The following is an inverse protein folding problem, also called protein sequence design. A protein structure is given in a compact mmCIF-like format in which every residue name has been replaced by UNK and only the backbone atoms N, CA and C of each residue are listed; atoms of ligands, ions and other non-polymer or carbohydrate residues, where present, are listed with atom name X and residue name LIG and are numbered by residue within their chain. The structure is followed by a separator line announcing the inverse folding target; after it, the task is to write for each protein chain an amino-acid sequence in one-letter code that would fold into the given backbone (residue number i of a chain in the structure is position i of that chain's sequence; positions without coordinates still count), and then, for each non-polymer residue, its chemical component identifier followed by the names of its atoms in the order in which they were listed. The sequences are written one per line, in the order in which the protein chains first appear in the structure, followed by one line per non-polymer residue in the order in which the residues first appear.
data_IF_668584128975
#
_entry.id   IF_668584128975
#
_cell.length_a   1.000
_cell.length_b   1.000
_cell.length_c   1.000
_cell.angle_alpha   90.00
_cell.angle_beta   90.00
_cell.angle_gamma   90.00
#
_symmetry.space_group_name_H-M   'P 1'
#
loop_
_entity.id
_entity.type
_entity.pdbx_description
1 polymer ?
#
# COMPACT_ATOMS: atom_id res chain seq x y z
N UNK A 1 -13.64 -22.55 -7.54
CA UNK A 1 -14.45 -20.96 -7.67
C UNK A 1 -13.16 -20.56 -6.85
N UNK A 2 -12.11 -20.71 -6.71
CA UNK A 2 -11.22 -19.54 -5.83
C UNK A 2 -10.52 -18.92 -6.69
N UNK A 3 -11.27 -17.35 -7.08
CA UNK A 3 -10.90 -16.29 -8.04
C UNK A 3 -10.39 -15.43 -7.23
N UNK A 4 -9.06 -15.85 -6.69
CA UNK A 4 -7.76 -14.86 -6.12
C UNK A 4 -8.39 -13.24 -6.37
N UNK A 5 -9.33 -12.52 -5.44
CA UNK A 5 -9.16 -11.35 -5.01
C UNK A 5 -7.97 -10.90 -4.98
N UNK A 6 -7.29 -10.01 -5.96
CA UNK A 6 -6.27 -9.34 -5.33
C UNK A 6 -6.56 -8.38 -3.72
N UNK A 7 -6.41 -9.32 -3.10
CA UNK A 7 -5.88 -8.69 -2.06
C UNK A 7 -4.04 -7.61 -2.33
N UNK A 8 -4.26 -6.96 -1.04
CA UNK A 8 -2.91 -6.29 -0.88
C UNK A 8 -1.98 -7.63 -1.15
N UNK A 9 -0.78 -6.76 -1.53
CA UNK A 9 0.85 -7.69 -2.03
C UNK A 9 1.07 -8.53 -0.32
N UNK A 10 0.75 -7.92 0.78
CA UNK A 10 0.92 -8.44 2.04
C UNK A 10 0.20 -9.74 1.97
N UNK A 11 -0.92 -9.46 1.71
CA UNK A 11 -2.14 -10.78 2.15
C UNK A 11 -1.80 -12.32 1.03
N UNK A 12 -1.32 -12.12 0.02
CA UNK A 12 -0.98 -12.92 -1.09
C UNK A 12 0.04 -13.55 -0.46
N UNK A 13 1.14 -12.61 0.14
CA UNK A 13 2.47 -13.30 0.76
C UNK A 13 2.30 -13.72 1.80
N UNK A 14 1.47 -13.06 2.63
CA UNK A 14 1.03 -13.90 4.22
C UNK A 14 0.14 -15.49 4.21
N UNK A 15 -0.59 -15.50 3.07
CA UNK A 15 -0.92 -17.03 2.75
C UNK A 15 0.45 -18.25 2.27
N UNK A 16 0.90 -17.56 1.42
CA UNK A 16 2.34 -18.25 1.57
C UNK A 16 2.85 -18.73 2.49
N UNK A 17 3.34 -17.85 3.41
CA UNK A 17 4.07 -17.93 4.32
C UNK A 17 3.11 -19.22 5.19
N UNK A 18 2.25 -18.68 5.70
CA UNK A 18 1.26 -19.63 6.14
C UNK A 18 1.02 -21.56 5.51
N UNK A 19 1.15 -21.25 4.37
CA UNK A 19 1.87 -22.56 4.14
C UNK A 19 2.68 -23.20 3.83
N UNK A 20 4.13 -22.56 3.66
CA UNK A 20 5.18 -22.60 4.19
C UNK A 20 5.38 -23.31 5.62
N UNK A 21 4.61 -22.87 6.55
CA UNK A 21 4.73 -23.52 7.91
C UNK A 21 3.98 -24.28 7.99
N UNK A 22 3.25 -24.81 7.56
CA UNK A 22 2.22 -26.16 7.98
C UNK A 22 2.28 -27.44 6.74
N UNK A 23 3.18 -27.68 7.21
CA UNK A 23 3.44 -29.02 6.50
C UNK A 23 2.57 -30.36 5.84
N UNK A 24 1.33 -29.70 6.64
CA UNK A 24 0.34 -30.90 6.07
C UNK A 24 -1.37 -30.52 5.59
N UNK A 25 -0.83 -29.03 5.30
CA UNK A 25 -2.11 -28.39 4.30
C UNK A 25 -1.70 -28.66 2.92
N UNK A 26 -3.13 -29.32 2.48
CA UNK A 26 -2.95 -30.14 0.72
C UNK A 26 -2.48 -29.35 -0.18
N UNK A 27 -1.87 -29.84 -1.01
CA UNK A 27 -1.58 -29.16 -1.94
C UNK A 27 -2.45 -28.15 -3.17
N UNK A 28 -2.48 -27.84 -3.53
CA UNK A 28 -3.28 -27.39 -4.43
C UNK A 28 -3.43 -27.80 -5.83
N UNK A 29 -4.66 -28.82 -5.85
CA UNK A 29 -4.14 -28.88 -7.46
C UNK A 29 -4.84 -28.12 -8.71
N UNK A 30 -3.67 -28.33 -9.49
CA UNK A 30 -3.82 -27.49 -11.02
C UNK A 30 -4.83 -27.60 -12.15
N UNK A 31 -5.99 -27.48 -12.06
CA UNK A 31 -6.35 -27.74 -13.28
C UNK A 31 -7.23 -26.27 -13.76
N UNK A 32 -6.51 -26.00 -14.92
CA UNK A 32 -6.94 -24.72 -15.79
C UNK A 32 -8.31 -25.52 -16.57
N UNK A 33 -8.79 -24.98 -16.70
CA UNK A 33 -10.06 -24.68 -17.68
C UNK A 33 -10.25 -23.61 -17.96
N UNK A 34 -10.18 -23.31 -19.32
CA UNK A 34 -10.15 -22.19 -20.50
C UNK A 34 -11.62 -21.90 -20.17
N UNK A 35 -12.44 -20.81 -20.19
CA UNK A 35 -13.13 -19.79 -20.41
C UNK A 35 -12.93 -18.94 -21.39
N UNK A 36 -13.86 -19.22 -22.43
CA UNK A 36 -13.72 -17.96 -23.37
C UNK A 36 -14.27 -16.51 -23.55
N UNK A 37 -13.40 -15.50 -24.00
CA UNK A 37 -13.37 -14.36 -24.55
C UNK A 37 -14.38 -13.61 -23.90
N UNK A 38 -14.64 -12.23 -23.44
CA UNK A 38 -15.59 -11.30 -24.09
C UNK A 38 -14.39 -10.27 -23.97
N UNK A 39 -14.41 -9.69 -24.94
CA UNK A 39 -13.63 -8.67 -25.33
C UNK A 39 -14.54 -7.01 -24.76
N UNK A 40 -14.04 -6.75 -23.23
CA UNK A 40 -14.12 -5.29 -22.59
C UNK A 40 -13.61 -4.47 -22.76
N UNK A 41 -13.69 -3.15 -23.62
CA UNK A 41 -12.89 -1.94 -23.52
C UNK A 41 -12.45 -1.63 -22.46
N UNK A 42 -11.76 -1.18 -22.33
CA UNK A 42 -10.91 -0.28 -20.50
C UNK A 42 -11.22 1.20 -20.19
N UNK A 43 -12.92 1.24 -21.21
CA UNK A 43 -13.20 2.75 -21.09
C UNK A 43 -13.86 3.51 -19.75
N UNK A 44 -14.23 2.47 -18.50
CA UNK A 44 -14.58 2.68 -17.32
C UNK A 44 -14.22 2.32 -16.16
N UNK A 45 -13.02 2.51 -15.65
CA UNK A 45 -11.66 3.38 -14.63
C UNK A 45 -12.74 4.34 -14.06
N UNK A 46 -13.52 4.26 -13.47
CA UNK A 46 -13.83 5.31 -12.48
C UNK A 46 -13.79 5.63 -11.08
N UNK A 47 -12.51 6.46 -11.08
CA UNK A 47 -11.93 6.59 -9.95
C UNK A 47 -12.71 7.14 -8.71
N UNK A 48 -13.15 5.86 -7.67
CA UNK A 48 -14.09 6.98 -6.80
C UNK A 48 -13.73 7.70 -5.81
N UNK A 49 -14.44 8.68 -5.39
CA UNK A 49 -13.70 9.53 -4.21
C UNK A 49 -13.79 9.48 -3.67
N UNK A 50 -12.87 10.01 -2.59
CA UNK A 50 -12.95 9.38 -0.63
C UNK A 50 -14.14 9.88 -0.15
N UNK A 51 -14.91 10.14 -0.17
CA UNK A 51 -16.13 10.32 -0.20
C UNK A 51 -17.47 9.10 -0.31
N UNK A 52 -17.21 8.86 -1.85
CA UNK A 52 -17.84 7.90 -2.90
C UNK A 52 -17.44 6.44 -1.42
N UNK A 53 -15.95 5.93 -1.53
CA UNK A 53 -15.67 5.13 -0.86
C UNK A 53 -15.88 4.67 0.29
N UNK A 54 -16.16 5.98 1.11
CA UNK A 54 -16.32 6.10 2.86
C UNK A 54 -18.12 5.54 2.76
N UNK A 55 -18.87 6.08 2.04
CA UNK A 55 -20.30 5.62 1.60
C UNK A 55 -20.17 4.01 1.78
N UNK A 56 -19.46 3.76 0.85
CA UNK A 56 -19.53 2.21 0.84
C UNK A 56 -19.33 1.22 1.59
N UNK A 57 -18.16 2.16 2.25
CA UNK A 57 -17.42 1.33 3.85
C UNK A 57 -18.80 1.56 4.73
N UNK A 58 -19.28 2.71 4.59
CA UNK A 58 -20.25 2.54 6.24
C UNK A 58 -21.85 2.17 5.62
N UNK A 59 -21.93 1.83 4.30
CA UNK A 59 -22.75 0.85 4.05
C UNK A 59 -22.78 -0.35 4.05
N UNK A 60 -21.41 -0.87 4.20
CA UNK A 60 -21.33 -2.30 4.37
C UNK A 60 -21.07 -3.18 2.59
N UNK A 61 -20.99 -2.29 1.89
CA UNK A 61 -20.91 -2.64 0.69
C UNK A 61 -19.07 -2.72 0.18
N UNK A 62 -18.50 -2.06 0.98
CA UNK A 62 -16.99 -2.76 0.78
C UNK A 62 -16.94 -3.76 2.19
N UNK A 63 -16.11 -4.69 2.29
CA UNK A 63 -15.49 -4.85 3.14
C UNK A 63 -14.12 -4.56 3.04
N UNK A 64 -13.64 -3.68 3.77
CA UNK A 64 -11.86 -3.57 3.72
C UNK A 64 -11.51 -2.79 2.50
N UNK A 65 -11.61 -2.29 1.26
CA UNK A 65 -11.68 -2.16 0.08
C UNK A 65 -9.88 -2.04 0.37
N UNK A 66 -9.50 -1.26 1.35
CA UNK A 66 -8.16 -1.06 1.72
C UNK A 66 -7.26 -2.11 1.54
N UNK A 67 -7.41 -3.40 2.49
CA UNK A 67 -6.74 -4.31 2.24
C UNK A 67 -6.44 -5.15 1.03
N UNK A 68 -7.35 -4.92 0.16
CA UNK A 68 -7.44 -5.07 -1.01
C UNK A 68 -6.62 -4.08 -2.22
N UNK A 69 -5.67 -4.58 -2.45
CA UNK A 69 -5.38 -4.02 -3.96
C UNK A 69 -5.96 -4.22 -4.67
N UNK A 70 -7.14 -3.34 -5.15
CA UNK A 70 -7.84 -3.63 -6.03
C UNK A 70 -7.87 -2.83 -7.16
N UNK A 71 -7.38 -3.83 -8.07
CA UNK A 71 -7.05 -3.02 -9.72
C UNK A 71 -8.78 -2.81 -9.98
N UNK A 72 -9.16 -1.47 -10.22
CA UNK A 72 -10.52 -0.60 -10.91
C UNK A 72 -10.40 -1.26 -12.02
N UNK A 73 -9.01 -1.66 -12.83
CA UNK A 73 -9.28 -1.83 -14.53
C UNK A 73 -9.77 -3.33 -14.45
N UNK A 74 -10.02 -4.11 -13.75
CA UNK A 74 -10.83 -5.30 -13.17
C UNK A 74 -11.71 -5.52 -14.58
N UNK A 75 -11.25 -6.60 -15.51
CA UNK A 75 -12.62 -6.75 -16.96
C UNK A 75 -13.58 -7.61 -16.21
N UNK A 76 -13.63 -7.73 -14.80
CA UNK A 76 -14.89 -8.30 -14.11
C UNK A 76 -16.31 -7.41 -13.92
N UNK A 77 -15.88 -5.97 -13.94
CA UNK A 77 -16.79 -5.00 -13.47
C UNK A 77 -17.76 -4.97 -12.18
N UNK A 78 -17.00 -5.86 -11.81
CA UNK A 78 -17.21 -5.45 -10.01
C UNK A 78 -17.69 -4.08 -9.44
N UNK A 79 -16.76 -3.30 -9.45
CA UNK A 79 -16.48 -1.97 -9.12
C UNK A 79 -17.70 -1.13 -10.29
N UNK A 80 -17.70 -1.60 -11.19
CA UNK A 80 -18.97 -0.68 -11.37
C UNK A 80 -20.20 -1.52 -11.85
N UNK A 81 -20.63 -2.36 -11.41
CA UNK A 81 -21.67 -2.80 -10.43
C UNK A 81 -21.84 -2.13 -9.17
N UNK A 82 -20.72 -2.49 -8.64
CA UNK A 82 -21.31 -1.65 -7.09
C UNK A 82 -21.34 -0.22 -7.12
N UNK A 83 -20.65 0.47 -8.29
CA UNK A 83 -20.69 1.96 -8.24
C UNK A 83 -22.19 2.37 -9.08
N UNK A 84 -22.88 1.45 -10.43
CA UNK A 84 -24.30 1.31 -10.22
C UNK A 84 -25.48 1.19 -9.56
N UNK A 85 -24.84 0.27 -8.40
CA UNK A 85 -26.02 -0.49 -7.63
C UNK A 85 -26.40 0.89 -6.05
N UNK A 86 -24.81 1.26 -6.00
CA UNK A 86 -24.66 2.39 -5.28
C UNK A 86 -25.19 3.84 -5.61
N UNK A 87 -24.60 4.46 -6.78
CA UNK A 87 -25.30 6.00 -7.07
C UNK A 87 -26.41 5.81 -8.25
N UNK A 88 -26.58 4.75 -8.69
CA UNK A 88 -27.85 4.59 -9.57
C UNK A 88 -27.38 5.38 -11.10
N UNK A 89 -27.95 4.79 -12.09
CA UNK A 89 -27.29 4.23 -13.57
C UNK A 89 -27.82 6.20 -13.98
N UNK A 90 -27.77 7.09 -13.62
CA UNK A 90 -27.29 8.22 -14.45
C UNK A 90 -26.63 8.51 -15.14
N UNK A 91 -26.59 8.29 -15.98
CA UNK A 91 -25.35 8.27 -16.85
C UNK A 91 -25.57 9.74 -17.32
N UNK A 92 -24.69 10.56 -17.43
CA UNK A 92 -25.03 11.85 -17.63
C UNK A 92 -24.68 11.90 -18.84
N UNK A 93 -24.95 11.96 -20.17
CA UNK A 93 -24.51 12.01 -21.19
C UNK A 93 -22.78 12.79 -21.44
N UNK A 94 -22.16 12.38 -21.46
CA UNK A 94 -20.55 12.71 -21.42
C UNK A 94 -20.55 13.65 -22.77
N UNK A 95 -19.90 14.81 -22.60
CA UNK A 95 -19.86 15.71 -23.68
C UNK A 95 -18.74 15.20 -24.31
N UNK A 96 -18.23 14.93 -25.48
CA UNK A 96 -16.93 14.00 -26.22
C UNK A 96 -15.76 14.89 -25.73
N UNK A 97 -15.22 13.17 -25.07
CA UNK A 97 -13.64 13.64 -24.87
C UNK A 97 -13.23 14.71 -25.62
N UNK A 98 -12.12 15.60 -25.42
CA UNK A 98 -11.89 16.68 -26.14
C UNK A 98 -10.53 15.63 -27.20
N UNK A 99 -10.39 16.01 -28.08
CA UNK A 99 -9.53 15.19 -29.36
C UNK A 99 -8.16 15.22 -28.75
N UNK A 100 -7.57 15.31 -27.34
CA UNK A 100 -6.03 15.45 -27.43
C UNK A 100 -5.91 14.65 -26.46
N UNK A 101 -4.30 14.01 -26.11
CA UNK A 101 -3.96 13.21 -25.53
C UNK A 101 -2.43 13.86 -25.01
N UNK A 102 -1.92 13.25 -23.68
CA UNK A 102 -0.41 13.90 -23.89
C UNK A 102 -0.71 15.31 -22.62
N UNK A 103 0.51 16.04 -22.50
CA UNK A 103 1.01 16.83 -21.33
C UNK A 103 0.40 17.88 -21.69
N UNK A 104 -0.12 18.96 -21.37
CA UNK A 104 -1.29 20.26 -21.18
C UNK A 104 -0.33 21.08 -20.35
N UNK A 105 -0.30 22.34 -20.19
CA UNK A 105 -0.19 23.42 -19.45
C UNK A 105 -1.43 24.67 -19.61
N UNK A 106 -2.37 24.78 -18.91
CA UNK A 106 -3.10 25.43 -19.13
C UNK A 106 -3.38 26.64 -17.68
N UNK A 107 -3.34 27.98 -17.88
CA UNK A 107 -3.27 28.73 -16.88
C UNK A 107 -2.22 28.63 -15.76
N UNK A 108 -0.80 28.13 -15.72
CA UNK A 108 0.15 27.72 -15.32
C UNK A 108 -0.06 26.51 -14.61
N UNK A 109 -1.12 25.59 -15.09
CA UNK A 109 -0.79 24.41 -14.18
C UNK A 109 -0.90 23.43 -15.23
N UNK A 110 -0.13 22.16 -14.93
CA UNK A 110 0.25 20.99 -15.86
C UNK A 110 -1.19 20.00 -15.34
N UNK A 111 -1.59 19.46 -16.36
CA UNK A 111 -2.41 18.17 -16.53
C UNK A 111 -1.27 17.24 -17.95
N UNK A 112 -1.74 15.74 -17.52
CA UNK A 112 -1.84 14.78 -19.07
C UNK A 112 -3.25 14.45 -19.30
N UNK A 113 -3.37 14.09 -20.08
CA UNK A 113 -4.52 13.48 -20.70
C UNK A 113 -4.16 12.15 -21.34
N UNK A 114 -4.80 11.08 -20.91
CA UNK A 114 -4.90 9.83 -21.10
C UNK A 114 -5.14 9.32 -22.71
N UNK A 115 -4.70 8.79 -23.54
CA UNK A 115 -4.53 8.15 -24.81
C UNK A 115 -5.86 7.82 -24.87
N UNK A 116 -6.17 6.88 -24.19
CA UNK A 116 -7.98 6.00 -24.60
C UNK A 116 -8.77 6.61 -24.55
N UNK A 117 -8.94 7.82 -23.04
CA UNK A 117 -10.08 8.38 -22.83
C UNK A 117 -9.97 9.69 -23.24
N UNK A 118 -8.48 10.35 -23.54
CA UNK A 118 -8.45 11.78 -24.01
C UNK A 118 -9.04 12.98 -22.84
N UNK A 119 -9.03 12.03 -21.22
CA UNK A 119 -9.81 12.51 -19.97
C UNK A 119 -7.95 13.17 -19.12
N UNK A 120 -8.73 13.81 -18.29
CA UNK A 120 -7.61 14.60 -17.39
C UNK A 120 -7.16 13.26 -16.75
N UNK A 121 -6.33 12.78 -16.15
CA UNK A 121 -5.69 11.47 -15.55
C UNK A 121 -5.86 12.34 -14.09
N UNK A 122 -5.81 11.54 -12.80
CA UNK A 122 -5.47 11.75 -11.19
C UNK A 122 -5.00 10.90 -10.46
N UNK A 123 -4.33 11.36 -9.42
CA UNK A 123 -3.73 10.20 -8.86
C UNK A 123 -2.40 9.98 -9.47
N UNK A 124 -1.80 8.99 -8.67
CA UNK A 124 -0.44 8.21 -8.77
C UNK A 124 -0.69 7.70 -10.01
N UNK A 125 0.56 8.39 -10.81
CA UNK A 125 0.47 7.81 -12.45
C UNK A 125 2.28 7.41 -12.75
N UNK A 126 2.21 6.32 -13.65
CA UNK A 126 3.54 6.36 -14.19
C UNK A 126 3.09 6.41 -15.54
N UNK A 127 4.17 7.49 -16.29
CA UNK A 127 4.27 7.96 -17.79
C UNK A 127 5.34 8.07 -18.01
N UNK A 128 5.34 7.09 -19.19
CA UNK A 128 7.01 6.82 -19.88
C UNK A 128 8.10 6.69 -19.24
N UNK A 129 7.93 5.86 -18.29
CA UNK A 129 8.34 4.73 -17.13
C UNK A 129 9.07 5.85 -15.91
N UNK A 130 8.41 7.31 -15.78
CA UNK A 130 8.39 7.91 -14.95
C UNK A 130 7.30 8.36 -14.00
N UNK A 131 7.72 8.37 -12.45
CA UNK A 131 6.18 8.68 -11.33
C UNK A 131 5.67 10.57 -11.57
N UNK A 132 4.49 10.37 -11.71
CA UNK A 132 3.56 11.23 -11.18
C UNK A 132 2.90 11.74 -10.41
N UNK A 133 2.40 12.73 -9.74
CA UNK A 133 1.16 12.63 -9.12
C UNK A 133 0.03 13.91 -9.59
N UNK A 134 -0.95 13.51 -9.53
CA UNK A 134 -2.23 14.99 -9.77
C UNK A 134 -3.33 14.58 -9.06
N UNK A 135 -3.26 15.73 -8.96
CA UNK A 135 -4.84 16.21 -7.45
C UNK A 135 -5.80 15.54 -8.05
N UNK A 136 -6.83 15.58 -7.42
CA UNK A 136 -8.10 15.48 -7.86
C UNK A 136 -8.80 16.59 -9.18
N UNK A 137 -8.40 17.32 -9.04
CA UNK A 137 -8.58 18.42 -10.18
C UNK A 137 -8.10 17.71 -11.91
N UNK A 138 -7.31 16.94 -11.39
CA UNK A 138 -6.02 16.45 -12.82
C UNK A 138 -4.27 17.48 -12.68
N UNK A 139 -4.37 18.14 -11.53
CA UNK A 139 -3.27 19.18 -11.58
C UNK A 139 -2.31 18.38 -11.31
N UNK A 140 -1.01 18.32 -12.02
CA UNK A 140 -0.02 17.93 -11.29
C UNK A 140 0.90 18.61 -10.54
N UNK A 141 1.27 17.76 -9.86
CA UNK A 141 2.39 17.98 -8.20
C UNK A 141 3.03 18.10 -7.73
N UNK A 142 4.33 18.77 -7.86
CA UNK A 142 5.86 18.80 -7.73
C UNK A 142 6.00 18.94 -6.41
N UNK A 143 5.38 19.28 -5.54
CA UNK A 143 6.10 19.10 -4.21
C UNK A 143 5.62 17.86 -3.48
N UNK A 144 5.92 16.77 -3.99
CA UNK A 144 5.54 15.20 -3.38
C UNK A 144 7.51 14.57 -3.61
N UNK A 145 7.60 14.04 -2.94
CA UNK A 145 8.52 12.67 -3.08
C UNK A 145 7.92 11.21 -3.21
N UNK A 146 8.42 10.48 -4.53
CA UNK A 146 8.38 8.87 -4.76
C UNK A 146 9.08 8.35 -3.42
N UNK A 147 8.13 7.63 -3.46
CA UNK A 147 9.32 5.79 -2.73
C UNK A 147 8.09 4.73 -2.88
N UNK A 148 8.98 3.49 -2.31
CA UNK A 148 8.43 2.13 -2.74
C UNK A 148 8.64 1.64 -1.60
N UNK A 149 7.73 0.56 -0.82
CA UNK A 149 7.94 -0.25 -0.21
C UNK A 149 8.39 -1.75 -0.76
N UNK A 150 9.14 -2.37 -0.13
CA UNK A 150 9.52 -3.45 -0.49
C UNK A 150 9.82 -4.70 1.03
N UNK A 151 10.06 -5.79 0.20
CA UNK A 151 10.09 -7.10 1.50
C UNK A 151 10.90 -8.31 0.36
N UNK A 152 10.94 -9.68 1.42
CA UNK A 152 11.64 -10.66 0.58
C UNK A 152 10.81 -10.63 -1.01
N UNK A 153 9.71 -10.56 -1.11
CA UNK A 153 9.31 -10.77 -2.39
C UNK A 153 9.57 -10.11 -3.61
N UNK A 154 10.44 -9.01 -3.66
CA UNK A 154 10.25 -8.31 -4.43
C UNK A 154 12.16 -8.55 -4.52
N UNK A 155 12.18 -9.25 -5.14
CA UNK A 155 13.66 -9.60 -5.44
C UNK A 155 13.95 -9.20 -7.01
N UNK A 156 14.97 -9.10 -7.17
CA UNK A 156 16.17 -8.59 -9.23
C UNK A 156 15.45 -7.30 -9.23
N UNK A 157 15.15 -6.76 -7.95
CA UNK A 157 15.37 -5.15 -8.22
C UNK A 157 16.23 -4.79 -9.09
N UNK A 158 16.40 -3.89 -9.58
CA UNK A 158 17.25 -2.94 -10.72
C UNK A 158 17.28 -1.32 -9.65
N UNK A 159 17.71 -1.17 -8.40
CA UNK A 159 17.80 -0.23 -7.78
C UNK A 159 18.21 1.37 -8.78
N UNK A 160 19.07 0.92 -9.91
CA UNK A 160 19.54 2.66 -10.28
C UNK A 160 18.61 2.94 -11.87
N UNK A 161 17.55 1.69 -12.20
CA UNK A 161 16.35 2.00 -12.91
C UNK A 161 15.04 2.64 -11.92
N UNK A 162 15.39 2.30 -10.74
CA UNK A 162 14.62 2.40 -9.74
C UNK A 162 14.07 3.63 -9.96
N UNK A 163 15.04 4.28 -9.34
CA UNK A 163 15.63 5.28 -9.02
C UNK A 163 15.50 6.81 -9.85
N UNK A 164 16.31 6.12 -11.35
CA UNK A 164 15.30 6.77 -12.36
C UNK A 164 14.12 7.28 -13.09
N UNK A 165 13.40 6.30 -12.49
CA UNK A 165 11.55 6.65 -12.23
C UNK A 165 11.22 7.16 -11.46
N UNK A 166 11.73 7.82 -10.65
CA UNK A 166 11.45 9.07 -9.79
C UNK A 166 11.10 8.76 -8.61
N UNK A 167 11.92 7.44 -7.92
CA UNK A 167 12.12 6.82 -6.32
C UNK A 167 12.88 7.65 -6.20
N UNK A 168 13.01 8.74 -4.79
CA UNK A 168 13.83 9.04 -4.16
C UNK A 168 14.04 7.90 -2.74
N UNK A 169 13.01 7.18 -2.05
CA UNK A 169 12.83 6.86 -0.99
C UNK A 169 12.94 5.23 -1.12
N UNK A 170 12.93 4.28 0.30
CA UNK A 170 12.53 3.01 0.12
C UNK A 170 11.90 2.87 1.65
N UNK A 171 10.84 2.36 1.87
CA UNK A 171 10.76 1.33 2.80
C UNK A 171 10.74 0.41 2.99
N UNK A 172 11.22 -0.43 3.70
CA UNK A 172 12.30 -1.77 3.47
C UNK A 172 11.67 -2.48 4.68
N UNK A 173 11.17 -3.66 4.64
CA UNK A 173 10.67 -4.57 6.00
C UNK A 173 11.78 -5.25 6.10
N UNK A 174 11.84 -5.04 7.77
CA UNK A 174 13.24 -5.42 8.48
C UNK A 174 12.99 -6.23 8.91
N UNK A 175 11.15 -7.15 9.62
CA UNK A 175 11.41 -8.23 10.11
C UNK A 175 9.79 -8.18 10.05
N UNK A 176 9.22 -9.09 11.34
CA UNK A 176 7.70 -9.74 11.25
C UNK A 176 7.74 -10.69 12.63
N UNK A 177 6.89 -10.65 13.10
CA UNK A 177 6.53 -11.60 14.11
C UNK A 177 5.48 -12.77 13.41
N UNK A 178 5.95 -13.67 13.84
CA UNK A 178 5.27 -15.24 13.20
C UNK A 178 4.03 -15.66 13.76
N UNK A 179 2.95 -16.02 12.93
CA UNK A 179 1.61 -16.19 13.15
C UNK A 179 1.69 -17.48 14.07
N UNK A 180 0.56 -18.05 14.73
CA UNK A 180 0.71 -18.90 15.55
C UNK A 180 1.03 -18.40 17.12
N UNK A 181 1.31 -19.57 18.57
CA UNK A 181 1.18 -19.15 19.78
C UNK A 181 2.50 -18.87 19.61
N UNK A 182 3.85 -19.24 19.14
CA UNK A 182 5.19 -19.10 19.47
C UNK A 182 5.65 -17.40 19.29
N UNK A 183 4.65 -16.99 18.16
CA UNK A 183 4.92 -15.16 18.16
C UNK A 183 6.47 -15.16 18.01
N UNK A 184 7.26 -16.01 17.44
CA UNK A 184 8.53 -15.61 17.37
C UNK A 184 9.06 -14.29 15.84
N UNK A 185 9.71 -13.69 16.77
CA UNK A 185 10.38 -12.45 15.72
C UNK A 185 11.13 -13.06 14.52
N UNK A 186 11.23 -12.43 13.10
CA UNK A 186 11.71 -12.94 12.23
C UNK A 186 12.46 -11.53 11.29
N UNK A 187 13.32 -11.54 11.07
CA UNK A 187 14.04 -10.90 10.37
C UNK A 187 13.91 -11.23 9.21
N UNK A 188 13.62 -10.54 8.07
CA UNK A 188 13.40 -10.34 6.60
C UNK A 188 14.54 -10.90 6.02
N UNK A 189 14.71 -11.84 5.00
CA UNK A 189 15.44 -12.67 4.80
C UNK A 189 16.64 -11.59 3.50
N UNK A 190 15.08 -10.77 2.91
CA UNK A 190 16.31 -9.71 1.82
C UNK A 190 16.71 -8.36 2.06
N UNK A 191 16.27 -8.23 3.66
CA UNK A 191 16.66 -6.35 4.45
C UNK A 191 17.92 -6.16 4.09
N UNK A 192 19.01 -7.47 4.03
CA UNK A 192 20.12 -6.37 4.19
C UNK A 192 20.80 -6.49 2.83
N UNK A 193 20.26 -7.26 2.25
CA UNK A 193 20.14 -7.05 0.33
C UNK A 193 19.35 -5.20 -0.32
N UNK A 194 18.16 -5.52 0.27
CA UNK A 194 17.29 -4.39 -0.14
C UNK A 194 18.26 -2.75 0.65
N UNK A 195 18.53 -2.80 1.74
CA UNK A 195 19.22 -1.82 2.74
C UNK A 195 20.44 -1.43 1.81
N UNK A 196 21.59 -2.43 1.72
CA UNK A 196 22.67 -2.05 0.75
C UNK A 196 22.80 -1.94 -0.86
N UNK A 197 21.88 -1.92 -1.08
CA UNK A 197 21.47 -2.12 -2.59
C UNK A 197 20.55 -1.19 -2.31
N UNK A 198 19.73 -0.32 -1.99
CA UNK A 198 19.18 1.29 -2.17
C UNK A 198 20.01 2.12 -1.70
N UNK A 199 20.44 2.06 -0.56
CA UNK A 199 21.83 2.96 -0.03
C UNK A 199 22.90 3.07 -1.51
N UNK A 200 23.15 2.35 -2.01
CA UNK A 200 23.91 2.57 -2.86
C UNK A 200 23.28 3.01 -4.06
N UNK A 201 22.20 3.00 -4.11
CA UNK A 201 21.82 3.73 -5.43
C UNK A 201 21.63 4.80 -5.17
N UNK A 202 22.19 5.65 -3.73
CA UNK A 202 21.62 7.06 -3.36
C UNK A 202 20.19 6.87 -2.59
N UNK A 203 19.36 6.46 -2.74
CA UNK A 203 18.29 6.30 -1.72
C UNK A 203 17.98 6.81 -0.40
N UNK A 204 16.77 7.48 0.17
CA UNK A 204 16.79 7.62 1.45
C UNK A 204 16.04 5.97 2.10
N UNK A 205 16.31 6.10 3.23
CA UNK A 205 15.75 4.45 3.92
C UNK A 205 15.05 4.61 4.89
N UNK A 206 13.80 4.25 5.24
CA UNK A 206 13.14 4.01 6.28
C UNK A 206 12.90 1.95 6.47
N UNK A 207 12.60 1.88 7.70
CA UNK A 207 12.02 0.31 7.61
C UNK A 207 10.37 0.43 8.00
N UNK A 208 9.86 -1.20 8.09
CA UNK A 208 8.54 -1.19 8.61
C UNK A 208 9.00 -2.52 9.48
N UNK A 209 8.11 -3.03 10.54
CA UNK A 209 8.25 -4.01 10.98
C UNK A 209 6.34 -5.13 11.20
N UNK A 210 5.81 -5.95 10.07
CA UNK A 210 4.68 -6.19 10.29
C UNK A 210 4.63 -6.88 11.41
N UNK A 211 3.37 -6.09 12.12
CA UNK A 211 3.43 -6.13 13.72
C UNK A 211 2.12 -7.80 13.73
N UNK A 212 2.66 -8.73 15.20
CA UNK A 212 1.65 -9.42 15.13
C UNK A 212 1.21 -9.34 16.41
N UNK A 213 1.95 -8.49 17.35
CA UNK A 213 1.91 -7.91 18.54
C UNK A 213 0.48 -8.44 19.38
N UNK A 214 0.25 -9.18 20.56
CA UNK A 214 -0.96 -8.74 21.39
C UNK A 214 -1.19 -7.94 22.41
N UNK A 215 0.19 -7.78 22.76
CA UNK A 215 0.40 -6.45 24.35
C UNK A 215 1.44 -5.81 23.81
N UNK A 216 1.67 -5.15 24.50
CA UNK A 216 2.57 -4.23 24.81
C UNK A 216 4.17 -4.10 24.91
N UNK A 217 4.10 -5.56 25.62
CA UNK A 217 5.73 -5.85 25.84
C UNK A 217 5.74 -6.78 24.41
N UNK A 218 5.42 -7.56 23.41
CA UNK A 218 5.65 -7.94 22.45
C UNK A 218 5.88 -6.70 21.34
N UNK A 219 5.01 -6.12 21.76
CA UNK A 219 5.33 -5.02 21.10
C UNK A 219 6.67 -4.11 20.91
N UNK A 220 7.15 -3.98 22.26
CA UNK A 220 8.32 -3.50 22.79
C UNK A 220 9.79 -4.39 22.19
N UNK A 221 9.38 -5.65 22.36
CA UNK A 221 10.42 -6.47 21.56
C UNK A 221 10.11 -6.21 20.28
N UNK A 222 9.16 -6.42 19.43
CA UNK A 222 8.91 -5.95 18.02
C UNK A 222 9.93 -5.22 17.85
N UNK A 223 9.96 -3.58 18.32
CA UNK A 223 10.94 -2.47 18.33
C UNK A 223 12.08 -2.82 18.54
N UNK A 224 13.12 -3.34 19.64
CA UNK A 224 13.84 -3.56 20.41
C UNK A 224 14.67 -4.71 19.60
N UNK A 225 14.31 -5.55 18.52
CA UNK A 225 14.29 -6.43 17.36
C UNK A 225 14.63 -5.38 15.99
N UNK A 226 13.94 -4.73 16.03
CA UNK A 226 13.93 -3.77 14.64
C UNK A 226 15.84 -2.71 15.09
N UNK A 227 15.90 -2.54 16.10
CA UNK A 227 16.97 -1.84 16.51
C UNK A 227 18.18 -2.63 16.67
N UNK A 228 18.12 -3.71 17.20
CA UNK A 228 19.01 -5.00 17.05
C UNK A 228 19.44 -5.09 15.68
N UNK A 229 18.66 -5.22 14.66
CA UNK A 229 19.33 -5.57 13.28
C UNK A 229 19.47 -4.21 12.84
N UNK A 230 19.09 -3.09 13.21
CA UNK A 230 19.71 -1.92 12.27
C UNK A 230 21.25 -1.49 12.92
N UNK A 231 21.48 -2.26 14.08
CA UNK A 231 22.96 -2.07 15.01
C UNK A 231 23.61 -0.75 14.68
N UNK A 232 22.83 0.46 15.26
CA UNK A 232 23.03 1.75 15.13
C UNK A 232 23.00 2.49 13.65
N UNK A 233 22.96 1.48 12.19
CA UNK A 233 22.64 2.15 10.97
C UNK A 233 21.27 3.31 11.29
N UNK A 234 21.56 4.21 10.66
CA UNK A 234 21.09 5.40 10.43
C UNK A 234 19.76 5.13 9.07
N UNK A 235 18.63 5.90 9.51
CA UNK A 235 17.33 5.91 8.66
C UNK A 235 17.31 7.56 8.26
N UNK A 236 16.90 7.79 7.21
CA UNK A 236 16.00 9.34 6.46
C UNK A 236 14.58 9.04 7.14
N UNK A 237 14.20 7.93 7.02
CA UNK A 237 12.46 7.63 7.53
C UNK A 237 12.35 6.88 8.82
N UNK A 238 11.31 6.97 8.98
CA UNK A 238 11.07 6.42 10.57
C UNK A 238 10.93 4.58 10.33
N UNK A 239 11.26 4.06 11.59
CA UNK A 239 10.38 2.40 12.17
C UNK A 239 9.43 2.56 11.77
N UNK A 240 8.21 1.86 11.15
CA UNK A 240 7.06 2.08 10.96
C UNK A 240 6.13 0.73 11.68
N UNK A 241 5.59 0.72 12.39
CA UNK A 241 4.63 -0.01 12.93
C UNK A 241 3.81 -0.52 12.46
N UNK A 242 3.53 -1.60 11.36
CA UNK A 242 2.77 -2.03 10.51
C UNK A 242 1.29 -2.92 10.99
N UNK A 243 0.54 -2.48 11.13
CA UNK A 243 -0.71 -3.02 11.88
C UNK A 243 -1.91 -3.28 10.46
N UNK A 244 -1.93 -4.06 10.16
CA UNK A 244 -2.96 -4.36 9.03
C UNK A 244 -3.88 -6.27 9.60
N UNK A 245 -4.52 -6.63 8.45
CA UNK A 245 -5.12 -7.78 8.50
C UNK A 245 -4.09 -9.11 8.01
N UNK A 246 -3.57 -10.37 8.83
CA UNK A 246 -3.32 -11.44 8.90
C UNK A 246 -3.39 -11.81 7.02
N UNK A 247 -4.48 -11.80 6.44
CA UNK A 247 -5.04 -12.23 5.35
C UNK A 247 -5.63 -13.43 5.80
N UNK A 248 -4.99 -14.31 7.03
CA UNK A 248 -5.43 -16.05 7.06
C UNK A 248 -6.47 -16.57 8.61
N UNK A 249 -6.45 -17.66 9.11
CA UNK A 249 -7.57 -17.65 10.02
C UNK A 249 -6.61 -17.75 11.31
N UNK A 250 -4.68 -17.56 11.18
CA UNK A 250 -4.04 -17.55 12.12
C UNK A 250 -3.22 -16.04 12.64
N UNK A 251 -3.93 -15.21 12.71
CA UNK A 251 -2.76 -14.28 12.83
C UNK A 251 -3.54 -13.62 14.05
N UNK A 252 -2.47 -13.59 15.08
CA UNK A 252 -2.28 -13.73 16.31
C UNK A 252 -3.15 -11.90 16.44
N UNK A 253 -2.46 -11.19 15.71
CA UNK A 253 -3.55 -9.55 16.17
C UNK A 253 -4.84 -9.11 15.65
N UNK A 254 -5.42 -10.36 14.19
CA UNK A 254 -6.47 -9.83 13.88
C UNK A 254 -7.94 -9.65 14.99
N UNK A 255 -7.82 -10.27 16.25
CA UNK A 255 -8.25 -10.51 16.90
C UNK A 255 -8.90 -8.89 17.79
N UNK A 256 -8.19 -8.32 18.12
CA UNK A 256 -7.34 -7.46 18.89
C UNK A 256 -8.13 -5.71 18.69
N UNK A 257 -9.34 -5.95 19.93
CA UNK A 257 -9.92 -4.38 20.21
C UNK A 257 -9.04 -3.41 20.03
N UNK A 258 -9.75 -1.96 19.55
CA UNK A 258 -9.31 -0.87 19.32
C UNK A 258 -8.32 -0.66 20.37
N UNK A 259 -8.62 -0.65 21.88
CA UNK A 259 -7.55 -0.09 22.77
C UNK A 259 -6.32 -1.00 22.97
N UNK A 260 -6.30 -2.41 22.88
CA UNK A 260 -5.38 -3.15 22.80
C UNK A 260 -4.16 -3.03 21.37
N UNK A 261 -4.77 -2.73 20.54
CA UNK A 261 -3.84 -2.38 18.88
C UNK A 261 -3.27 -1.12 19.20
N UNK A 262 -4.31 -0.12 19.67
CA UNK A 262 -3.49 1.21 20.31
C UNK A 262 -2.63 1.29 20.93
N UNK A 263 -2.82 0.24 21.82
CA UNK A 263 -1.49 0.55 23.12
C UNK A 263 -0.20 -0.38 22.53
N UNK A 264 -0.81 -1.20 21.71
CA UNK A 264 0.74 -2.25 20.88
C UNK A 264 1.44 -0.79 20.10
N UNK A 265 0.72 0.06 19.27
CA UNK A 265 1.61 0.81 18.52
C UNK A 265 2.45 1.86 19.14
N UNK A 266 1.84 2.52 20.45
CA UNK A 266 2.12 2.92 21.50
C UNK A 266 3.22 2.87 21.72
N UNK A 267 3.30 1.45 22.55
CA UNK A 267 4.73 1.12 22.87
C UNK A 267 5.82 1.05 21.92
N UNK A 268 5.12 0.33 20.84
CA UNK A 268 6.09 0.37 19.76
C UNK A 268 6.80 1.09 19.44
N UNK A 269 5.74 2.39 19.38
CA UNK A 269 6.88 3.77 18.88
C UNK A 269 7.60 4.31 20.16
N UNK A 270 7.24 4.49 20.87
CA UNK A 270 7.69 4.46 22.63
C UNK A 270 9.07 4.07 22.80
N UNK A 271 9.33 2.80 22.69
CA UNK A 271 10.29 2.13 22.24
C UNK A 271 11.00 2.20 21.06
N UNK A 272 10.73 2.67 20.09
CA UNK A 272 11.72 3.47 18.74
C UNK A 272 12.14 4.23 19.46
N UNK A 273 11.35 5.35 19.99
CA UNK A 273 12.64 6.62 20.47
C UNK A 273 13.20 6.11 21.48
N UNK A 274 13.23 5.58 22.26
CA UNK A 274 13.96 5.09 23.42
C UNK A 274 15.19 4.53 22.52
N UNK A 275 14.89 4.02 21.50
CA UNK A 275 16.21 3.64 20.82
C UNK A 275 17.02 4.11 19.87
N UNK A 276 16.57 5.86 20.21
CA UNK A 276 16.90 6.66 19.13
C UNK A 276 16.68 6.71 17.65
N UNK A 277 15.67 6.37 17.31
CA UNK A 277 15.13 6.16 15.87
C UNK A 277 13.72 7.41 16.02
N UNK A 278 13.23 7.94 14.74
CA UNK A 278 12.10 7.99 14.35
C UNK A 278 10.81 7.28 14.69
N UNK A 279 9.85 6.73 15.31
CA UNK A 279 8.54 6.26 14.76
C UNK A 279 7.65 6.43 13.70
N UNK A 280 6.96 5.68 13.58
CA UNK A 280 5.79 5.96 12.57
C UNK A 280 4.80 4.97 12.72
N UNK A 281 3.54 4.87 12.09
CA UNK A 281 2.11 3.63 12.21
C UNK A 281 1.76 3.58 10.67
N UNK A 282 1.57 2.48 10.62
CA UNK A 282 1.07 2.01 9.08
C UNK A 282 0.29 1.42 9.36
N UNK A 283 -0.96 1.82 8.55
CA UNK A 283 -2.55 1.09 8.24
C UNK A 283 -3.04 1.86 7.44
N UNK A 284 -4.45 0.73 7.05
CA UNK A 284 -5.26 1.38 6.14
C UNK A 284 -6.19 2.66 6.48
N UNK A 285 -6.57 3.45 5.83
CA UNK A 285 -7.62 4.43 6.26
C UNK A 285 -8.94 3.65 7.31
N UNK A 286 -9.16 2.24 7.06
CA UNK A 286 -10.22 1.75 7.35
C UNK A 286 -9.78 1.71 9.06
N UNK A 287 -8.72 0.58 8.87
CA UNK A 287 -7.91 0.41 10.20
C UNK A 287 -7.84 1.70 11.48
N UNK A 288 -6.96 3.00 10.69
CA UNK A 288 -6.71 4.10 11.27
C UNK A 288 -8.91 4.82 11.50
N UNK A 289 -9.58 4.19 10.90
CA UNK A 289 -10.77 4.78 11.42
C UNK A 289 -11.61 3.79 12.53
N UNK A 290 -11.67 2.65 12.79
CA UNK A 290 -11.84 1.43 12.81
C UNK A 290 -11.59 0.29 13.84
N UNK A 291 -10.26 0.34 13.30
CA UNK A 291 -9.53 -0.67 14.48
C UNK A 291 -8.05 -0.39 15.59
N UNK A 292 -8.34 0.96 15.35
CA UNK A 292 -6.65 1.56 16.01
C UNK A 292 -7.01 3.38 16.33
N UNK A 293 -6.53 3.82 17.80
CA UNK A 293 -7.33 5.14 17.74
C UNK A 293 -6.25 5.84 17.31
N UNK A 294 -6.43 6.71 16.15
CA UNK A 294 -5.40 7.50 15.36
C UNK A 294 -5.69 9.12 16.37
N UNK A 295 -6.16 9.26 16.99
CA UNK A 295 -6.44 10.50 17.91
C UNK A 295 -4.56 10.43 18.99
N UNK A 296 -5.10 9.18 19.28
CA UNK A 296 -3.36 9.31 20.30
C UNK A 296 -2.48 8.69 19.57
N UNK A 297 -2.08 8.69 18.39
CA UNK A 297 -1.02 8.40 17.58
C UNK A 297 -0.65 9.50 16.87
N UNK A 298 -1.74 11.06 16.83
CA UNK A 298 -0.31 12.06 16.20
C UNK A 298 0.40 12.62 16.38
N UNK A 299 1.59 11.90 17.34
CA UNK A 299 2.34 12.57 18.06
C UNK A 299 3.88 11.55 17.08
N UNK A 300 3.09 10.68 16.21
CA UNK A 300 4.20 9.94 15.10
C UNK A 300 3.57 9.95 13.76
N UNK A 301 4.69 9.23 12.91
CA UNK A 301 4.71 9.85 11.54
C UNK A 301 3.39 8.67 11.04
N UNK A 302 2.55 9.14 10.28
CA UNK A 302 1.53 8.29 9.60
C UNK A 302 1.41 8.09 8.47
N UNK A 303 1.88 6.75 8.43
CA UNK A 303 1.27 6.01 6.76
C UNK A 303 0.22 5.24 5.93
N UNK A 304 -0.15 6.24 5.78
CA UNK A 304 -1.66 5.37 5.24
C UNK A 304 -2.19 4.57 3.96
N UNK A 305 -2.43 3.96 3.60
CA UNK A 305 -2.92 2.87 2.63
C UNK A 305 -4.03 3.26 2.09
N UNK A 306 -4.30 3.57 0.97
CA UNK A 306 -5.66 3.53 0.45
C UNK A 306 -5.22 3.85 -0.80
N UNK A 307 -5.58 2.83 -1.80
CA UNK A 307 -5.72 2.59 -2.99
C UNK A 307 -7.11 3.30 -3.92
N UNK A 308 -6.52 3.57 -5.66
CA UNK A 308 -7.15 3.92 -6.56
C UNK A 308 -7.82 4.98 -6.34
N UNK A 309 -7.65 6.11 -5.69
CA UNK A 309 -8.06 7.71 -5.36
C UNK A 309 -7.03 8.49 -5.97
N UNK A 310 -7.62 9.91 -5.77
CA UNK A 310 -6.41 11.01 -6.12
C UNK A 310 -5.61 11.46 -5.18
N UNK A 311 -5.78 11.10 -3.56
CA UNK A 311 -4.67 11.59 -3.14
C UNK A 311 -5.48 10.52 -1.47
N UNK A 312 -4.49 10.88 -0.74
CA UNK A 312 -5.03 10.51 1.78
C UNK A 312 -6.61 10.95 1.52
N UNK A 313 -7.64 10.24 2.23
CA UNK A 313 -8.52 10.50 2.76
C UNK A 313 -8.17 11.07 4.34
N UNK A 314 -7.35 10.75 4.82
CA UNK A 314 -6.87 11.26 5.95
C UNK A 314 -5.79 12.12 5.93
N UNK A 315 -5.69 12.87 6.53
CA UNK A 315 -4.30 13.52 6.71
C UNK A 315 -3.24 12.33 7.51
N UNK A 316 -1.60 12.45 6.45
CA UNK A 316 -0.49 11.90 6.92
C UNK A 316 0.30 12.57 6.17
N UNK A 317 1.58 11.69 6.99
CA UNK A 317 3.14 12.26 6.21
C UNK A 317 3.56 11.43 5.42
N UNK A 318 2.94 9.85 5.02
CA UNK A 318 3.09 9.06 3.85
C UNK A 318 1.75 8.72 3.11
N UNK A 319 1.54 8.46 1.94
CA UNK A 319 0.23 8.17 1.28
C UNK A 319 1.02 6.49 0.55
N UNK A 320 0.70 5.57 1.01
CA UNK A 320 0.76 4.47 -0.25
C UNK A 320 -0.22 4.68 -1.21
N UNK A 321 -0.41 4.91 -2.15
CA UNK A 321 -1.14 5.31 -3.59
C UNK A 321 -1.70 4.27 -3.90
N UNK A 322 -0.86 3.21 -4.18
CA UNK A 322 -0.64 2.14 -4.90
C UNK A 322 -0.02 0.79 -5.00
N UNK A 323 -0.52 -0.58 -4.91
CA UNK A 323 0.07 -1.60 -5.09
C UNK A 323 0.26 -2.48 -6.11
N UNK A 324 -0.07 -2.02 -7.38
CA UNK A 324 -0.14 -2.57 -8.22
C UNK A 324 0.87 -1.94 -9.38
N UNK A 325 1.73 -0.58 -8.65
CA UNK A 325 2.55 0.23 -10.32
C UNK A 325 3.42 -0.81 -10.85
N UNK A 326 3.86 -0.51 -11.83
CA UNK A 326 4.68 -1.16 -12.88
C UNK A 326 5.89 -0.14 -13.10
N UNK A 327 6.79 0.00 -13.21
CA UNK A 327 8.23 1.25 -12.44
C UNK A 327 9.28 0.21 -13.37
N UNK A 328 10.22 0.92 -14.00
CA UNK A 328 11.27 0.54 -14.48
C UNK A 328 12.06 0.08 -13.40
N UNK A 329 12.80 -1.45 -13.73
CA UNK A 329 14.01 -1.66 -12.71
C UNK A 329 12.87 -3.06 -11.67
N UNK A 330 11.65 -3.50 -12.20
CA UNK A 330 11.07 -4.44 -11.34
C UNK A 330 10.36 -4.82 -12.63
N UNK A 331 10.36 -6.09 -12.45
CA UNK A 331 9.32 -7.35 -13.47
C UNK A 331 8.02 -7.40 -13.41
N UNK A 332 7.79 -7.08 -11.83
CA UNK A 332 6.70 -7.41 -11.21
C UNK A 332 5.36 -6.37 -10.57
N UNK A 333 4.71 -6.28 -10.01
CA UNK A 333 3.48 -4.63 -9.54
C UNK A 333 4.28 -5.00 -7.94
N UNK A 334 4.35 -3.58 -7.66
CA UNK A 334 5.51 -2.54 -6.70
C UNK A 334 4.21 -1.95 -5.93
N UNK A 335 4.64 -1.88 -4.62
CA UNK A 335 3.23 -0.73 -3.68
C UNK A 335 4.48 1.09 -3.90
N UNK A 336 3.72 2.16 -4.28
CA UNK A 336 4.29 3.26 -4.53
C UNK A 336 3.66 4.36 -3.59
N UNK A 337 4.31 4.56 -2.78
CA UNK A 337 4.25 5.82 -2.11
C UNK A 337 4.58 7.56 -2.22
N UNK A 338 4.03 7.99 -1.57
CA UNK A 338 4.44 9.77 -1.71
C UNK A 338 4.27 9.91 -0.30
N UNK A 339 5.48 10.98 -0.03
CA UNK A 339 6.08 11.16 0.96
C UNK A 339 5.91 12.89 1.03
N UNK A 340 4.88 13.16 2.11
CA UNK A 340 4.50 14.92 2.11
C UNK A 340 5.83 15.41 3.06
N UNK A 341 6.52 14.81 3.79
CA UNK A 341 7.58 15.22 4.29
C UNK A 341 8.80 15.17 4.06
N UNK A 342 9.68 15.94 3.39
CA UNK A 342 10.74 15.72 2.63
C UNK A 342 11.64 15.74 3.55
#
# INVERSE_FOLDING_TARGET
RDRLRSRGLGDVYKRQELAAQDPQAPAADGTAQNDTTSQHTPEDSVLLTPEQIQQALDSGALEDAEAQCIDLTDENGFFRWLFNWLFGSKAKEEEPAPAYSGWRTENGKTYYYAQDTNKKVTGLRSIDGKLYYFDANGVKQDNVTFGIDVSKYQSGLDWNKIKKSGVSFVIIRIGYRGYGAAGNLVKDPMFEEHFTNARNAGLKVGVYFFSQAVNENEAREEAQGCAYVLNGRKLDYPIYFDTEASGGKNGRADGLGVEDRTKCAIAFCEEVKAQGYQPGVYASTLWFRKRIDLNRLKSYSIWNAHYNVAGSPIACDMWQGTCTARIPGYGGQIDVNISYVG
#
